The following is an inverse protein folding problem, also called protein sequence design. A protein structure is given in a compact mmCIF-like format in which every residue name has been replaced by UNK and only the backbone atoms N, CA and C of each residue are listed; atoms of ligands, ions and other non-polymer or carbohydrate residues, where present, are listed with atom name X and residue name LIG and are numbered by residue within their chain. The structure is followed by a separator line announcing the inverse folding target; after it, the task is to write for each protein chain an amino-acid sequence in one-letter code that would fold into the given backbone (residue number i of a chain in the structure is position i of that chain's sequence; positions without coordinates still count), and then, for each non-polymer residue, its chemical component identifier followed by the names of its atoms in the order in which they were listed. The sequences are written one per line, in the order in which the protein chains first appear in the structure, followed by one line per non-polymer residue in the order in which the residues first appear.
data_IF_005335203684
#
_entry.id   IF_005335203684
#
_cell.length_a   1.000
_cell.length_b   1.000
_cell.length_c   1.000
_cell.angle_alpha   90.00
_cell.angle_beta   90.00
_cell.angle_gamma   90.00
#
_symmetry.space_group_name_H-M   'P 1'
#
loop_
_entity.id
_entity.type
_entity.pdbx_description
1 polymer ?
#
# COMPACT_ATOMS: atom_id res chain seq x y z
N UNK A 1 1.07 -24.09 4.22
CA UNK A 1 2.56 -24.14 3.65
C UNK A 1 3.80 -24.99 4.48
N UNK A 2 3.45 -26.10 4.45
CA UNK A 2 4.25 -26.70 5.76
C UNK A 2 6.24 -26.68 5.40
N UNK A 3 6.52 -25.98 6.54
CA UNK A 3 7.82 -25.82 6.32
C UNK A 3 8.64 -24.89 6.00
N UNK A 4 7.92 -23.71 6.13
CA UNK A 4 8.09 -22.26 5.64
C UNK A 4 7.97 -21.30 6.83
N UNK A 5 8.96 -20.87 7.82
CA UNK A 5 9.42 -20.16 8.55
C UNK A 5 8.96 -17.98 8.12
N UNK A 6 7.83 -17.48 7.83
CA UNK A 6 7.50 -15.97 7.80
C UNK A 6 7.25 -15.78 9.26
N UNK A 7 7.15 -14.42 9.63
CA UNK A 7 6.45 -13.39 10.15
C UNK A 7 4.95 -13.15 10.11
N UNK A 8 4.24 -13.46 10.95
CA UNK A 8 2.48 -13.08 10.40
C UNK A 8 2.54 -11.04 10.73
N UNK A 9 3.27 -10.67 11.62
CA UNK A 9 2.91 -9.52 11.27
C UNK A 9 4.46 -8.68 11.34
N UNK A 10 4.17 -7.88 10.73
CA UNK A 10 5.52 -6.82 10.49
C UNK A 10 5.16 -5.74 9.89
N UNK A 11 6.15 -4.98 10.45
CA UNK A 11 6.14 -3.16 10.44
C UNK A 11 7.38 -2.30 9.86
N UNK A 12 6.74 -2.00 9.42
CA UNK A 12 8.32 -0.90 8.73
C UNK A 12 8.17 0.46 8.88
N UNK A 13 9.12 1.21 9.01
CA UNK A 13 9.12 2.74 9.16
C UNK A 13 10.39 2.93 8.24
N UNK A 14 9.65 3.76 7.24
CA UNK A 14 11.02 4.28 5.66
C UNK A 14 11.11 5.48 6.10
N UNK A 15 12.34 6.31 6.07
CA UNK A 15 12.45 7.39 5.97
C UNK A 15 12.91 7.71 4.85
N UNK A 16 12.18 9.07 4.43
CA UNK A 16 12.09 10.07 3.14
C UNK A 16 12.80 11.59 3.27
N UNK A 17 13.46 12.07 2.87
CA UNK A 17 14.03 13.48 2.75
C UNK A 17 13.06 14.40 3.63
N UNK A 18 12.01 14.19 3.23
CA UNK A 18 10.41 14.89 3.61
C UNK A 18 8.93 14.25 3.96
N UNK A 19 9.43 13.14 4.44
CA UNK A 19 8.48 12.08 4.80
C UNK A 19 8.50 11.41 5.31
N UNK A 20 7.56 10.68 6.77
CA UNK A 20 7.76 9.10 7.19
C UNK A 20 7.37 8.33 6.43
N UNK A 21 7.40 7.03 6.04
CA UNK A 21 6.40 5.86 5.60
C UNK A 21 6.07 4.58 6.44
N UNK A 22 4.63 4.84 7.27
CA UNK A 22 4.27 3.59 7.75
C UNK A 22 4.01 2.43 6.58
N UNK A 23 4.60 0.93 7.22
CA UNK A 23 4.16 -0.12 6.56
C UNK A 23 3.70 -1.15 7.37
N UNK A 24 2.86 -1.62 7.59
CA UNK A 24 1.96 -2.46 8.31
C UNK A 24 1.64 -3.61 7.56
N UNK A 25 1.74 -4.90 7.94
CA UNK A 25 1.03 -6.03 7.18
C UNK A 25 0.75 -7.15 8.53
N UNK A 26 0.03 -7.99 8.56
CA UNK A 26 -0.64 -8.85 9.55
C UNK A 26 -1.23 -9.76 8.28
N UNK A 27 -1.02 -11.13 8.40
CA UNK A 27 -1.67 -12.49 7.63
C UNK A 27 -2.92 -12.84 8.67
N UNK A 28 -2.89 -12.30 10.14
CA UNK A 28 -3.68 -13.03 11.33
C UNK A 28 -4.89 -12.05 11.95
N UNK A 29 -4.76 -11.07 11.35
CA UNK A 29 -5.76 -10.09 11.50
C UNK A 29 -7.29 -10.55 11.65
N UNK A 30 -8.14 -10.54 12.53
CA UNK A 30 -9.51 -10.72 12.38
C UNK A 30 -9.68 -9.81 11.94
N UNK A 31 -10.89 -10.27 10.49
CA UNK A 31 -11.37 -9.05 9.26
C UNK A 31 -10.08 -8.09 9.07
N UNK A 32 -8.72 -8.83 8.80
CA UNK A 32 -7.73 -7.78 7.95
C UNK A 32 -8.02 -7.62 6.61
N UNK A 33 -9.17 -8.23 6.32
CA UNK A 33 -9.34 -7.65 4.62
C UNK A 33 -9.95 -6.14 4.51
N UNK A 34 -10.95 -5.80 5.90
CA UNK A 34 -11.41 -4.43 6.15
C UNK A 34 -10.86 -3.57 6.83
N UNK A 35 -9.14 -3.75 7.50
CA UNK A 35 -8.41 -2.79 8.03
C UNK A 35 -7.17 -2.46 7.20
N UNK A 36 -7.46 -2.90 5.54
CA UNK A 36 -6.34 -2.21 5.02
C UNK A 36 -6.92 -1.03 4.63
N UNK A 37 -5.69 -0.32 4.79
CA UNK A 37 -5.62 1.60 4.54
C UNK A 37 -4.68 1.92 4.02
N UNK A 38 -5.16 3.15 3.34
CA UNK A 38 -3.93 3.91 2.97
C UNK A 38 -4.75 5.75 3.83
N UNK A 39 -3.37 6.31 4.03
CA UNK A 39 -3.52 7.56 5.13
C UNK A 39 -2.01 8.53 4.33
N UNK A 40 -2.57 9.65 3.96
CA UNK A 40 -1.39 10.62 3.96
C UNK A 40 -1.56 11.54 4.50
N UNK A 41 -0.91 11.93 4.71
CA UNK A 41 -0.86 13.36 5.77
C UNK A 41 0.04 14.23 5.68
N UNK A 42 -0.20 15.48 5.01
CA UNK A 42 0.79 16.15 4.98
C UNK A 42 0.46 17.53 5.71
N UNK A 43 1.58 19.21 5.61
CA UNK A 43 1.17 20.16 6.72
C UNK A 43 -0.12 20.81 6.62
N UNK A 44 -0.86 20.83 5.47
CA UNK A 44 -2.58 21.38 5.37
C UNK A 44 -3.37 20.18 5.09
N UNK A 45 -3.17 19.30 5.55
CA UNK A 45 -4.37 18.08 5.20
C UNK A 45 -3.85 16.67 5.03
N UNK A 46 -4.80 15.84 5.76
CA UNK A 46 -5.03 14.32 5.51
C UNK A 46 -5.79 13.65 4.85
N UNK A 47 -5.58 12.58 3.96
CA UNK A 47 -6.51 11.71 3.27
C UNK A 47 -6.42 10.67 3.60
N UNK A 48 -7.67 9.91 4.14
CA UNK A 48 -7.52 8.55 4.58
C UNK A 48 -8.24 7.91 3.64
N UNK A 49 -7.75 6.37 3.44
CA UNK A 49 -8.93 5.82 2.53
C UNK A 49 -9.11 4.18 3.71
N UNK A 50 -9.82 3.58 4.25
CA UNK A 50 -10.20 2.62 4.75
C UNK A 50 -11.98 2.42 5.20
N UNK A 51 -11.87 1.26 4.60
CA UNK A 51 -11.68 0.09 4.00
C UNK A 51 -11.23 0.85 2.74
N UNK A 52 -9.95 0.24 1.91
CA UNK A 52 -9.28 0.06 0.74
C UNK A 52 -10.39 -0.85 -0.54
N UNK A 53 -11.34 -1.81 0.49
CA UNK A 53 -11.75 -2.87 -0.20
C UNK A 53 -13.31 -2.23 -0.26
N UNK A 54 -14.46 -3.01 -1.17
CA UNK A 54 -15.51 -2.62 -1.51
C UNK A 54 -16.31 -3.07 -0.30
N UNK A 55 -17.31 -2.38 0.90
CA UNK A 55 -17.56 -0.71 0.45
C UNK A 55 -16.32 -0.03 0.66
N UNK A 56 -15.71 1.06 -0.10
CA UNK A 56 -14.43 2.05 -0.01
C UNK A 56 -15.20 3.20 0.58
N UNK A 57 -14.26 3.37 1.35
CA UNK A 57 -14.65 5.10 2.29
C UNK A 57 -13.12 5.68 2.17
N UNK A 58 -13.61 6.86 2.03
CA UNK A 58 -12.08 7.84 1.70
C UNK A 58 -12.90 9.28 2.58
N UNK A 59 -12.13 9.62 3.37
CA UNK A 59 -12.25 10.84 3.75
C UNK A 59 -10.82 11.76 3.91
N UNK A 60 -11.60 13.27 4.27
CA UNK A 60 -10.44 13.94 3.46
C UNK A 60 -10.02 15.41 4.83
N UNK A 61 -9.29 15.59 5.59
CA UNK A 61 -9.55 16.69 6.46
C UNK A 61 -8.46 18.08 5.88
N UNK A 62 -8.55 18.95 6.54
CA UNK A 62 -7.66 19.82 5.94
C UNK A 62 -7.76 21.27 7.43
N UNK A 63 -6.71 21.83 7.13
CA UNK A 63 -7.29 23.20 8.40
C UNK A 63 -7.98 24.01 8.43
N UNK A 64 -8.66 23.86 6.79
CA UNK A 64 -9.92 24.64 7.18
C UNK A 64 -11.19 23.95 7.40
N UNK A 65 -10.77 22.61 7.52
CA UNK A 65 -12.64 21.95 8.25
C UNK A 65 -12.30 21.27 9.62
N UNK A 66 -10.83 20.78 9.73
CA UNK A 66 -10.60 20.55 11.13
C UNK A 66 -10.16 22.03 11.96
N UNK A 67 -11.27 23.00 12.31
CA UNK A 67 -11.02 24.30 12.69
C UNK A 67 -10.88 24.00 14.10
N UNK A 68 -11.34 23.11 14.98
CA UNK A 68 -11.60 22.80 16.33
C UNK A 68 -10.81 21.38 17.14
N UNK A 69 -9.83 21.94 17.69
CA UNK A 69 -8.88 20.84 18.83
C UNK A 69 -9.65 19.81 19.11
N UNK A 70 -9.10 18.40 18.99
CA UNK A 70 -10.04 17.34 19.90
C UNK A 70 -11.44 16.72 18.81
N UNK A 71 -12.00 17.33 18.05
CA UNK A 71 -12.71 16.92 17.43
C UNK A 71 -12.81 15.94 16.22
N UNK A 72 -13.24 15.00 15.81
CA UNK A 72 -13.37 14.14 14.36
C UNK A 72 -13.88 15.63 13.48
N UNK A 73 -12.82 16.17 12.44
CA UNK A 73 -13.65 17.21 11.94
C UNK A 73 -12.98 16.55 10.51
N UNK A 74 -13.94 15.90 9.45
CA UNK A 74 -13.81 15.35 8.09
C UNK A 74 -15.12 15.41 7.52
N UNK A 75 -14.68 15.51 5.78
CA UNK A 75 -15.31 15.11 4.94
C UNK A 75 -15.93 13.79 4.13
N UNK A 76 -16.09 13.16 4.22
CA UNK A 76 -16.80 12.15 3.21
C UNK A 76 -16.11 12.26 1.62
N UNK A 77 -15.49 11.83 0.91
CA UNK A 77 -15.53 11.72 -0.33
C UNK A 77 -16.16 10.67 -0.80
N UNK A 78 -17.09 11.21 -2.22
CA UNK A 78 -17.65 10.52 -2.43
C UNK A 78 -16.43 9.46 -3.88
N UNK A 79 -16.07 8.35 -3.15
CA UNK A 79 -15.38 7.52 -4.36
C UNK A 79 -16.37 6.24 -4.37
N UNK A 80 -16.48 5.91 -5.77
CA UNK A 80 -17.36 4.68 -6.12
C UNK A 80 -16.56 3.66 -6.07
N UNK A 81 -17.20 2.38 -5.77
CA UNK A 81 -16.48 0.63 -5.97
C UNK A 81 -16.28 0.59 -7.11
N UNK A 82 -14.97 0.15 -7.13
CA UNK A 82 -14.49 -0.92 -8.18
C UNK A 82 -15.29 -2.36 -8.21
N UNK A 83 -15.81 -2.31 -9.46
CA UNK A 83 -16.31 -3.90 -9.65
C UNK A 83 -15.03 -4.37 -9.97
N UNK A 84 -15.33 -5.87 -9.09
CA UNK A 84 -14.24 -6.49 -8.58
C UNK A 84 -13.19 -7.33 -9.56
N UNK A 85 -14.34 -7.46 -10.60
CA UNK A 85 -13.79 -8.58 -12.27
C UNK A 85 -12.59 -7.54 -12.48
N UNK A 86 -12.74 -6.32 -12.54
CA UNK A 86 -12.09 -5.19 -13.63
C UNK A 86 -10.92 -5.05 -12.71
N UNK A 87 -10.62 -4.96 -11.58
CA UNK A 87 -9.46 -4.72 -10.99
C UNK A 87 -8.18 -4.51 -11.93
N UNK A 88 -7.27 -5.31 -12.66
CA UNK A 88 -6.65 -5.85 -13.13
C UNK A 88 -6.77 -5.17 -15.08
N UNK A 89 -7.82 -4.83 -15.42
CA UNK A 89 -8.08 -4.52 -16.50
C UNK A 89 -7.35 -3.43 -17.16
N UNK A 90 -7.31 -2.32 -16.76
CA UNK A 90 -6.48 -1.40 -16.59
C UNK A 90 -5.24 -1.58 -17.14
N UNK A 91 -4.39 -2.55 -15.99
CA UNK A 91 -3.08 -3.12 -15.81
C UNK A 91 -2.23 -3.50 -17.27
N UNK A 92 -3.56 -4.44 -17.13
CA UNK A 92 -3.56 -5.18 -18.31
C UNK A 92 -3.40 -4.57 -19.94
N UNK A 93 -4.08 -3.98 -20.67
CA UNK A 93 -4.20 -3.06 -21.38
C UNK A 93 -3.27 -2.02 -21.48
N UNK A 94 -2.92 -1.63 -20.17
CA UNK A 94 -1.23 -0.47 -20.03
C UNK A 94 -0.28 -1.66 -20.43
N UNK A 95 -0.26 -2.83 -20.16
CA UNK A 95 0.75 -3.77 -20.43
C UNK A 95 0.98 -4.31 -22.09
N UNK A 96 -0.36 -4.31 -22.66
CA UNK A 96 -0.37 -4.77 -23.73
C UNK A 96 -0.05 -3.06 -25.17
N UNK A 97 -0.01 -2.18 -24.26
CA UNK A 97 0.19 -0.84 -24.74
C UNK A 97 1.42 -0.85 -24.85
N UNK A 98 2.06 -1.32 -23.80
CA UNK A 98 3.86 -0.68 -23.66
C UNK A 98 4.47 -1.83 -24.50
N UNK A 99 3.88 -3.41 -24.78
CA UNK A 99 4.51 -4.06 -25.82
C UNK A 99 4.29 -3.10 -26.92
N UNK A 100 3.77 -3.18 -27.22
CA UNK A 100 2.94 -2.53 -28.80
C UNK A 100 3.77 -1.04 -29.30
N UNK A 101 4.06 -0.75 -28.00
CA UNK A 101 5.29 0.73 -28.22
C UNK A 101 4.11 2.19 -28.42
N UNK A 102 2.72 1.67 -28.21
CA UNK A 102 1.93 2.59 -28.04
C UNK A 102 1.48 3.68 -26.68
N UNK A 103 2.32 2.89 -25.76
CA UNK A 103 2.35 3.90 -24.21
C UNK A 103 3.68 3.45 -23.73
N UNK A 104 4.02 4.43 -23.38
CA UNK A 104 5.67 4.06 -22.79
C UNK A 104 5.58 3.27 -21.16
N UNK A 105 6.47 2.87 -20.75
CA UNK A 105 6.45 2.03 -19.36
C UNK A 105 6.78 3.40 -18.61
N UNK A 106 5.93 3.67 -17.64
CA UNK A 106 6.49 4.61 -16.56
C UNK A 106 7.47 3.85 -15.26
N UNK A 107 7.34 2.90 -15.00
CA UNK A 107 8.55 2.03 -14.45
C UNK A 107 9.58 1.51 -14.91
N UNK A 108 10.85 2.41 -14.53
CA UNK A 108 12.04 1.85 -15.15
C UNK A 108 12.61 0.78 -14.54
N UNK A 109 13.60 0.18 -15.10
CA UNK A 109 14.23 -0.59 -14.40
C UNK A 109 14.82 -0.63 -13.18
N UNK A 110 15.37 0.73 -12.77
CA UNK A 110 15.70 0.99 -11.71
C UNK A 110 14.55 1.70 -10.63
N UNK A 111 13.82 1.92 -10.80
CA UNK A 111 12.41 2.05 -9.95
C UNK A 111 12.17 0.73 -9.58
N UNK A 112 12.28 -0.34 -10.04
CA UNK A 112 11.63 -1.84 -10.35
C UNK A 112 12.69 -2.55 -9.18
N UNK A 113 13.94 -2.13 -9.14
CA UNK A 113 15.13 -2.74 -8.55
C UNK A 113 15.13 -2.00 -7.06
N UNK A 114 14.77 -0.82 -7.11
CA UNK A 114 14.31 -0.49 -5.80
C UNK A 114 12.95 -0.14 -4.80
N UNK A 115 12.11 -0.81 -5.64
CA UNK A 115 11.23 -1.41 -4.76
C UNK A 115 11.32 -2.60 -4.30
N UNK A 116 11.91 -4.03 -5.08
CA UNK A 116 12.45 -5.06 -4.77
C UNK A 116 13.70 -4.85 -3.82
N UNK A 117 14.27 -4.24 -3.51
CA UNK A 117 15.76 -3.79 -2.62
C UNK A 117 15.25 -3.42 -1.31
N UNK A 118 14.68 -2.21 -1.33
CA UNK A 118 14.06 -2.29 0.35
C UNK A 118 13.03 -3.26 0.47
N UNK A 119 12.51 -3.80 -0.09
CA UNK A 119 11.24 -4.75 0.11
C UNK A 119 12.07 -5.78 0.78
N UNK A 120 13.45 -6.38 0.01
CA UNK A 120 14.56 -7.20 0.46
C UNK A 120 14.79 -6.90 1.97
N UNK A 121 15.44 -5.69 2.11
CA UNK A 121 15.78 -4.82 3.30
C UNK A 121 14.74 -5.00 5.01
N UNK A 122 13.69 -4.32 4.31
CA UNK A 122 12.07 -4.57 5.23
C UNK A 122 12.88 -6.43 5.73
N UNK A 123 11.96 -7.17 4.88
CA UNK A 123 11.83 -8.30 5.42
C UNK A 123 13.44 -9.55 5.98
N UNK A 124 14.87 -8.58 6.19
CA UNK A 124 15.71 -9.57 6.42
C UNK A 124 16.49 -10.08 5.28
N UNK A 125 15.89 -9.71 4.19
CA UNK A 125 16.91 -10.81 3.08
C UNK A 125 16.07 -11.92 2.94
N UNK A 126 16.42 -12.33 1.28
CA UNK A 126 15.91 -14.45 1.23
C UNK A 126 16.84 -15.11 1.10
N UNK A 127 16.46 -15.20 2.96
CA UNK A 127 17.07 -16.12 3.76
C UNK A 127 16.35 -17.68 3.35
N UNK A 128 17.87 -17.80 1.94
CA UNK A 128 17.31 -19.88 1.87
C UNK A 128 17.94 -20.20 2.90
N UNK A 129 17.19 -21.26 3.37
CA UNK A 129 17.19 -21.85 4.53
C UNK A 129 18.33 -23.00 4.03
N UNK A 130 20.05 -22.88 3.68
CA UNK A 130 20.50 -23.96 3.70
C UNK A 130 20.72 -24.99 4.60
N UNK A 131 19.40 -26.32 4.27
CA UNK A 131 19.35 -27.25 5.25
C UNK A 131 21.29 -27.72 6.14
N UNK A 132 20.43 -27.64 7.18
CA UNK A 132 21.02 -27.64 8.31
C UNK A 132 21.46 -29.61 8.08
N UNK A 133 22.61 -29.85 7.37
CA UNK A 133 22.99 -31.51 7.33
C UNK A 133 22.89 -32.15 8.95
N UNK A 134 22.63 -33.34 9.57
CA UNK A 134 22.09 -33.79 10.55
C UNK A 134 23.23 -33.77 11.22
#
# INVERSE_FOLDING_TARGET
LDGVDFADNDLAVLEYEKALARVFVSSVEVNGWGRRSLMVSGSRGTVNIVPLENPCTMTYSDTTIADMPYEDRKQDVDVKDIPKDCRYDAMMQDFYAYIMGTKKNPFTYEHDYLVQKVLSEIVGGVGFYRKKNP
#
